data_IF_909044771732
#
_entry.id   IF_909044771732
#
_cell.length_a   1.000
_cell.length_b   1.000
_cell.length_c   1.000
_cell.angle_alpha   90.00
_cell.angle_beta   90.00
_cell.angle_gamma   90.00
#
_symmetry.space_group_name_H-M   'P 1'
#
loop_
_entity.id
_entity.type
_entity.pdbx_description
1 polymer ?
#
# COMPACT_ATOMS: atom_id res chain seq x y z
N UNK A 1 -17.68 -10.49 -0.46
CA UNK A 1 -18.43 -9.93 0.25
C UNK A 1 -19.42 -8.19 -0.60
N UNK A 2 -20.60 -8.79 -0.33
CA UNK A 2 -21.37 -7.41 -1.32
C UNK A 2 -21.37 -6.10 -0.37
N UNK A 3 -22.21 -5.39 -1.17
CA UNK A 3 -21.64 -3.67 -0.77
C UNK A 3 -22.36 -4.03 0.30
N UNK A 4 -23.66 -4.58 0.54
CA UNK A 4 -24.19 -3.55 2.58
C UNK A 4 -23.20 -4.61 3.33
N UNK A 5 -22.59 -5.84 3.34
CA UNK A 5 -22.00 -5.87 3.97
C UNK A 5 -20.71 -5.32 3.86
N UNK A 6 -20.02 -4.58 2.95
CA UNK A 6 -18.90 -4.01 2.73
C UNK A 6 -19.21 -2.71 3.74
N UNK A 7 -20.57 -2.08 3.21
CA UNK A 7 -20.84 -0.79 4.49
C UNK A 7 -21.08 -1.07 5.72
N UNK A 8 -20.81 -1.93 6.04
CA UNK A 8 -21.53 -2.50 7.29
C UNK A 8 -19.78 -2.67 8.00
N UNK A 9 -19.26 -3.78 7.10
CA UNK A 9 -17.73 -3.73 7.72
C UNK A 9 -16.84 -3.01 8.19
N UNK A 10 -17.13 -1.49 7.11
CA UNK A 10 -16.40 0.03 7.11
C UNK A 10 -16.89 0.40 8.39
N UNK A 11 -18.16 0.25 8.62
CA UNK A 11 -18.76 1.30 9.90
C UNK A 11 -17.71 0.49 11.55
N UNK A 12 -17.44 -0.77 11.58
CA UNK A 12 -16.64 -1.25 12.63
C UNK A 12 -15.47 -0.58 12.26
N UNK A 13 -14.82 0.11 11.25
CA UNK A 13 -13.29 0.43 11.23
C UNK A 13 -13.73 1.55 11.45
N UNK A 14 -14.70 2.08 11.74
CA UNK A 14 -15.04 3.95 12.22
C UNK A 14 -15.45 4.54 10.61
N UNK A 15 -15.33 4.08 9.48
CA UNK A 15 -15.14 4.66 8.01
C UNK A 15 -16.73 5.26 7.98
N UNK A 16 -17.34 5.88 7.28
CA UNK A 16 -18.46 6.81 6.90
C UNK A 16 -18.28 6.70 5.38
N UNK A 17 -18.67 5.67 4.84
CA UNK A 17 -18.40 5.85 3.07
C UNK A 17 -19.55 6.68 2.32
N UNK A 18 -19.44 7.63 1.79
CA UNK A 18 -20.60 8.13 0.81
C UNK A 18 -20.91 7.00 -0.32
N UNK A 19 -22.16 7.50 -0.94
CA UNK A 19 -22.90 6.95 -2.13
C UNK A 19 -21.94 7.02 -3.77
N UNK A 20 -21.51 8.11 -3.66
CA UNK A 20 -20.49 8.71 -4.61
C UNK A 20 -19.14 8.11 -4.61
N UNK A 21 -18.67 7.16 -3.50
CA UNK A 21 -17.65 7.24 -2.88
C UNK A 21 -17.93 5.36 -2.96
N UNK A 22 -18.46 4.73 -2.60
CA UNK A 22 -19.22 3.27 -3.29
C UNK A 22 -19.08 3.43 -4.93
N UNK A 23 -20.49 4.04 -5.65
CA UNK A 23 -20.01 4.04 -6.65
C UNK A 23 -18.72 4.23 -7.56
N UNK A 24 -17.84 4.85 -7.16
CA UNK A 24 -16.71 4.85 -7.46
C UNK A 24 -15.26 3.63 -7.33
N UNK A 25 -15.65 3.23 -5.82
CA UNK A 25 -15.41 1.52 -5.80
C UNK A 25 -16.26 0.74 -6.84
N UNK A 26 -17.14 0.69 -6.88
CA UNK A 26 -18.01 -0.34 -7.98
C UNK A 26 -17.16 -0.17 -9.32
N UNK A 27 -17.32 1.34 -10.26
CA UNK A 27 -16.44 1.69 -11.34
C UNK A 27 -15.18 0.82 -11.01
N UNK A 28 -14.21 0.95 -10.55
CA UNK A 28 -13.21 0.47 -9.70
C UNK A 28 -13.03 -0.68 -10.33
N UNK A 29 -13.88 -2.07 -9.94
CA UNK A 29 -13.87 -3.29 -9.63
C UNK A 29 -14.42 -3.40 -11.22
N UNK A 30 -15.36 -2.94 -11.72
CA UNK A 30 -15.66 -3.31 -13.09
C UNK A 30 -14.97 -3.39 -14.04
N UNK A 31 -13.83 -1.79 -14.02
CA UNK A 31 -12.99 -1.31 -14.75
C UNK A 31 -11.50 -2.76 -14.47
N UNK A 32 -11.71 -2.68 -13.59
CA UNK A 32 -10.02 -3.88 -12.82
C UNK A 32 -11.03 -5.39 -14.17
N UNK A 33 -12.32 -6.05 -13.40
CA UNK A 33 -12.74 -6.99 -13.74
C UNK A 33 -12.46 -6.96 -15.33
N UNK A 34 -12.71 -6.05 -16.37
CA UNK A 34 -12.85 -6.02 -17.49
C UNK A 34 -12.12 -6.03 -17.96
N UNK A 35 -10.65 -5.51 -17.35
CA UNK A 35 -9.45 -4.96 -18.00
C UNK A 35 -8.79 -6.05 -17.96
N UNK A 36 -8.82 -6.81 -16.94
CA UNK A 36 -8.08 -8.25 -16.50
C UNK A 36 -7.98 -9.33 -17.32
N UNK A 37 -9.25 -9.45 -18.21
CA UNK A 37 -9.39 -10.05 -19.26
C UNK A 37 -8.55 -10.09 -20.31
N UNK A 38 -8.18 -9.08 -20.33
CA UNK A 38 -6.62 -8.95 -21.82
C UNK A 38 -5.38 -8.54 -20.96
N UNK A 39 -5.23 -8.20 -19.73
CA UNK A 39 -3.75 -7.88 -18.80
C UNK A 39 -4.23 -8.14 -17.43
N UNK A 40 -3.33 -9.70 -17.53
CA UNK A 40 -3.11 -10.36 -15.93
C UNK A 40 -2.55 -9.23 -14.77
N UNK A 41 -3.51 -8.11 -14.34
CA UNK A 41 -3.39 -7.66 -12.96
C UNK A 41 -3.46 -8.23 -11.74
N UNK A 42 -4.51 -8.63 -11.56
CA UNK A 42 -4.95 -9.52 -10.31
C UNK A 42 -5.04 -11.20 -10.57
N UNK A 43 -4.84 -11.77 -9.84
CA UNK A 43 -5.75 -13.15 -10.08
C UNK A 43 -7.06 -13.07 -9.58
N UNK A 44 -7.59 -12.30 -8.65
CA UNK A 44 -8.73 -12.04 -8.35
C UNK A 44 -9.79 -11.15 -9.42
N UNK A 45 -10.72 -12.16 -9.79
CA UNK A 45 -11.94 -11.44 -11.06
C UNK A 45 -12.72 -11.76 -10.64
N UNK A 46 -13.03 -12.22 -9.63
CA UNK A 46 -14.69 -12.08 -8.56
C UNK A 46 -14.92 -10.73 -8.33
N UNK A 47 -16.54 -10.02 -7.72
CA UNK A 47 -16.54 -8.72 -7.59
C UNK A 47 -16.57 -8.78 -5.47
N UNK A 48 -16.60 -10.07 -5.37
CA UNK A 48 -17.00 -9.95 -4.06
C UNK A 48 -15.82 -10.22 -3.37
N UNK A 49 -14.90 -11.06 -3.79
CA UNK A 49 -13.19 -10.90 -3.21
C UNK A 49 -12.81 -10.00 -3.55
N UNK A 50 -13.12 -8.72 -4.49
CA UNK A 50 -12.53 -7.72 -5.11
C UNK A 50 -12.52 -6.68 -3.80
N UNK A 51 -14.42 -6.70 -3.41
CA UNK A 51 -14.72 -5.98 -2.12
C UNK A 51 -13.57 -6.35 -0.49
N UNK A 52 -13.47 -7.36 -0.73
CA UNK A 52 -13.41 -8.01 0.40
C UNK A 52 -11.51 -7.72 0.24
N UNK A 53 -10.97 -9.04 -0.42
CA UNK A 53 -9.47 -8.78 -0.01
C UNK A 53 -8.75 -7.42 -1.08
N UNK A 54 -8.87 -6.44 -1.86
CA UNK A 54 -8.52 -5.54 -2.52
C UNK A 54 -9.36 -4.14 -1.55
N UNK A 55 -10.68 -4.24 -1.56
CA UNK A 55 -11.85 -2.64 -1.02
C UNK A 55 -11.21 -3.11 0.43
N UNK A 56 -11.77 -4.08 1.01
CA UNK A 56 -11.63 -3.70 2.57
C UNK A 56 -10.07 -3.75 3.41
N UNK A 57 -9.48 -4.82 2.60
CA UNK A 57 -8.34 -5.14 3.31
C UNK A 57 -7.24 -3.40 2.73
N UNK A 58 -7.18 -2.92 1.60
CA UNK A 58 -6.90 -1.94 1.76
C UNK A 58 -7.15 -1.12 2.70
N UNK A 59 -8.43 -0.85 3.00
CA UNK A 59 -8.97 0.09 4.18
C UNK A 59 -8.48 -0.28 5.51
N UNK A 60 -8.54 -0.97 5.89
CA UNK A 60 -7.77 -1.54 7.32
C UNK A 60 -6.56 -0.97 7.89
N UNK A 61 -5.93 0.01 6.74
CA UNK A 61 -4.41 0.92 7.26
C UNK A 61 -5.34 1.67 7.79
N UNK A 62 -6.55 2.30 8.44
CA UNK A 62 -7.21 3.14 9.00
C UNK A 62 -7.12 2.57 10.30
N UNK A 63 -6.93 1.29 10.90
CA UNK A 63 -6.78 0.67 12.30
C UNK A 63 -4.86 0.89 12.65
N UNK A 64 -4.21 1.61 11.93
CA UNK A 64 -2.94 1.54 12.69
C UNK A 64 -2.25 3.38 12.07
N UNK A 65 -3.28 4.17 10.97
CA UNK A 65 -2.54 4.89 10.71
C UNK A 65 -4.45 6.36 10.60
N UNK A 66 -4.18 7.18 10.84
CA UNK A 66 -5.26 8.05 10.88
C UNK A 66 -4.63 8.87 8.99
N UNK A 67 -5.65 8.08 8.24
CA UNK A 67 -5.73 8.94 6.69
C UNK A 67 -6.68 9.96 6.80
N UNK A 68 -7.45 10.87 7.62
CA UNK A 68 -8.48 11.99 7.32
C UNK A 68 -6.86 13.26 7.42
N UNK A 69 -5.70 13.02 8.01
CA UNK A 69 -4.52 13.55 7.77
C UNK A 69 -4.49 14.53 6.40
N UNK A 70 -3.67 15.40 6.29
CA UNK A 70 -3.77 15.76 4.91
C UNK A 70 -1.95 15.08 5.12
N UNK A 71 -1.89 13.67 4.71
CA UNK A 71 -0.74 13.21 4.18
C UNK A 71 -0.12 13.41 2.69
N UNK A 72 1.06 13.14 2.43
CA UNK A 72 1.87 13.14 1.10
C UNK A 72 2.46 11.88 1.43
N UNK A 73 1.81 10.70 0.37
CA UNK A 73 1.42 9.19 0.67
C UNK A 73 2.51 8.71 -0.48
N UNK A 74 3.29 7.42 -0.45
CA UNK A 74 3.62 6.82 -1.29
C UNK A 74 3.33 5.58 -1.44
N UNK A 75 3.01 5.00 -2.45
CA UNK A 75 2.68 2.98 -2.63
C UNK A 75 3.46 2.12 -3.19
N UNK A 76 4.57 1.72 -2.98
CA UNK A 76 5.71 1.42 -3.34
C UNK A 76 5.03 -0.39 -3.66
N UNK A 77 5.17 -0.63 -5.11
CA UNK A 77 4.93 -1.65 -5.73
C UNK A 77 3.47 -1.56 -5.94
N UNK A 78 2.29 -0.87 -5.81
CA UNK A 78 0.95 -1.02 -5.79
C UNK A 78 0.65 -1.55 -6.74
N UNK A 79 1.16 -2.06 -7.85
CA UNK A 79 0.34 -3.25 -8.67
C UNK A 79 -1.12 -2.71 -9.54
N UNK A 80 -2.30 -3.31 -9.22
CA UNK A 80 -3.88 -2.89 -9.46
C UNK A 80 -3.99 -1.86 -8.61
N UNK A 81 -3.25 -0.93 -8.02
CA UNK A 81 -3.36 0.62 -7.48
C UNK A 81 -3.78 0.10 -6.17
N UNK A 82 -3.89 -1.04 -5.50
CA UNK A 82 -3.65 -1.28 -3.83
C UNK A 82 -2.67 -1.46 -3.07
N UNK A 83 -2.53 -0.85 -1.94
CA UNK A 83 -4.25 -0.12 -1.45
C UNK A 83 -4.28 1.85 -2.21
N UNK A 84 -3.50 1.86 -2.73
CA UNK A 84 -3.62 2.90 -3.03
C UNK A 84 -4.63 3.92 -3.45
N UNK A 85 -5.06 3.37 -4.57
CA UNK A 85 -6.40 4.10 -5.45
C UNK A 85 -7.30 4.00 -4.09
N UNK A 86 -7.51 3.11 -3.80
CA UNK A 86 -8.72 2.26 -2.97
C UNK A 86 -8.68 4.01 -1.73
N UNK A 87 -7.58 3.85 -0.92
CA UNK A 87 -7.74 4.93 0.28
C UNK A 87 -8.11 6.52 -0.36
N UNK A 88 -7.53 6.58 -1.63
CA UNK A 88 -7.62 7.90 -2.47
C UNK A 88 -9.18 8.08 -2.82
N UNK A 89 -9.52 7.08 -3.05
CA UNK A 89 -11.47 7.14 -3.28
C UNK A 89 -11.95 7.69 -2.25
N UNK A 90 -11.39 6.76 -0.89
CA UNK A 90 -12.30 7.21 0.52
C UNK A 90 -12.19 8.44 1.30
N UNK A 91 -10.55 8.48 0.86
CA UNK A 91 -9.58 9.92 1.65
C UNK A 91 -9.26 10.70 0.58
N UNK A 92 -10.04 11.60 0.10
CA UNK A 92 -9.78 12.33 -1.29
C UNK A 92 -8.39 13.57 -1.06
N UNK A 93 -8.37 13.99 0.58
CA UNK A 93 -7.37 14.95 0.88
C UNK A 93 -5.78 14.04 0.94
N UNK A 94 -5.66 13.08 0.81
CA UNK A 94 -4.00 12.50 0.43
C UNK A 94 -3.30 13.32 -1.16
N UNK A 95 -2.19 13.37 -0.84
CA UNK A 95 -2.08 13.52 -1.85
C UNK A 95 -0.75 12.29 -1.97
N UNK A 96 -1.44 11.11 -3.27
CA UNK A 96 -0.45 9.98 -3.42
C UNK A 96 0.47 9.75 -4.80
N UNK A 97 1.46 8.92 -4.72
CA UNK A 97 2.20 8.36 -5.56
C UNK A 97 2.56 6.84 -5.10
N UNK A 98 1.63 6.21 -6.99
CA UNK A 98 1.69 5.38 -7.04
C UNK A 98 2.88 4.69 -7.99
N UNK A 99 3.78 3.98 -7.38
CA UNK A 99 5.08 3.40 -8.11
C UNK A 99 5.20 1.68 -8.21
N UNK A 100 5.15 1.65 -9.48
CA UNK A 100 5.44 0.17 -9.85
C UNK A 100 6.26 0.10 -10.74
N UNK A 101 7.16 -1.06 -10.62
CA UNK A 101 8.12 -1.38 -11.96
C UNK A 101 7.43 -1.56 -13.48
N UNK A 102 6.32 -2.44 -13.25
CA UNK A 102 5.68 -3.12 -14.47
C UNK A 102 4.92 -1.80 -14.92
N UNK A 103 5.10 -1.57 -16.41
CA UNK A 103 4.08 -0.61 -17.27
C UNK A 103 3.02 -1.21 -17.45
N UNK A 104 2.82 -2.47 -17.25
CA UNK A 104 0.99 -2.85 -17.84
C UNK A 104 0.27 -2.31 -16.72
N UNK A 105 1.15 -2.67 -15.00
CA UNK A 105 0.16 -1.89 -14.22
C UNK A 105 0.11 -0.54 -13.94
N UNK A 106 1.42 0.03 -14.14
CA UNK A 106 1.19 1.69 -14.07
C UNK A 106 0.32 2.26 -15.27
N UNK A 107 -0.07 1.33 -16.46
CA UNK A 107 -0.87 1.62 -17.47
C UNK A 107 -2.94 1.66 -17.18
N UNK A 108 -2.49 0.77 -16.27
CA UNK A 108 -3.75 0.64 -15.67
C UNK A 108 -3.89 1.78 -14.81
N UNK A 109 -3.37 1.61 -13.99
CA UNK A 109 -3.57 2.79 -12.78
C UNK A 109 -3.95 3.85 -13.41
N UNK A 110 -3.42 4.51 -14.30
CA UNK A 110 -3.71 5.63 -15.14
C UNK A 110 -4.54 5.51 -15.95
N UNK A 111 -5.08 4.33 -16.47
CA UNK A 111 -6.78 4.35 -17.14
C UNK A 111 -7.38 4.80 -15.85
N UNK A 112 -7.40 4.06 -14.66
CA UNK A 112 -8.63 3.75 -13.74
C UNK A 112 -8.84 5.23 -12.82
N UNK A 113 -7.76 6.17 -12.79
CA UNK A 113 -7.22 6.97 -11.95
C UNK A 113 -8.16 8.29 -13.25
N UNK A 114 -7.87 8.34 -14.77
CA UNK A 114 -8.44 8.86 -15.69
C UNK A 114 -10.13 9.10 -15.08
N UNK A 115 -10.43 7.53 -15.69
CA UNK A 115 -11.79 7.11 -15.65
C UNK A 115 -12.66 7.04 -14.80
N UNK A 116 -12.13 7.26 -13.23
CA UNK A 116 -12.59 7.95 -11.71
C UNK A 116 -12.51 9.46 -11.86
N UNK A 117 -11.80 10.00 -12.63
CA UNK A 117 -11.66 11.50 -12.39
C UNK A 117 -10.76 11.78 -10.74
N UNK A 118 -9.48 11.24 -10.67
CA UNK A 118 -9.31 11.31 -9.35
C UNK A 118 -8.30 12.30 -9.58
N UNK A 119 -8.13 13.22 -8.68
CA UNK A 119 -7.08 14.38 -8.50
C UNK A 119 -6.04 14.11 -7.33
N UNK A 120 -4.95 14.76 -7.19
CA UNK A 120 -3.53 14.44 -6.42
C UNK A 120 -2.97 13.34 -6.50
N UNK A 121 -3.08 12.44 -7.36
CA UNK A 121 -2.70 11.58 -7.39
C UNK A 121 -1.29 11.08 -9.22
N UNK A 122 -0.85 10.39 -8.45
CA UNK A 122 0.87 10.17 -9.32
C UNK A 122 1.31 9.12 -9.75
N UNK A 123 1.08 8.47 -11.11
CA UNK A 123 2.01 7.02 -11.12
C UNK A 123 3.26 7.05 -11.90
N UNK A 124 3.86 6.91 -11.61
CA UNK A 124 5.43 6.52 -11.42
C UNK A 124 6.00 5.20 -12.20
N UNK A 125 6.01 4.81 -13.11
CA UNK A 125 6.78 3.51 -13.62
C UNK A 125 8.02 3.27 -13.35
N UNK A 126 8.70 3.26 -12.13
CA UNK A 126 10.06 3.15 -11.92
C UNK A 126 10.35 2.20 -10.72
N UNK A 127 11.94 1.35 -10.77
CA UNK A 127 12.15 1.10 -9.41
C UNK A 127 12.39 1.98 -8.52
N UNK A 128 12.21 1.19 -7.21
CA UNK A 128 11.98 2.12 -5.70
C UNK A 128 13.64 2.49 -5.82
N UNK A 129 14.60 1.35 -5.66
CA UNK A 129 15.90 2.35 -5.68
C UNK A 129 16.27 3.11 -6.69
N UNK A 130 15.67 3.40 -7.59
CA UNK A 130 15.90 4.36 -9.24
C UNK A 130 15.22 5.68 -8.47
N UNK A 131 14.07 5.58 -8.16
CA UNK A 131 12.96 6.59 -7.94
C UNK A 131 13.39 7.63 -6.42
N UNK A 132 13.86 6.88 -5.60
CA UNK A 132 14.80 7.10 -4.87
C UNK A 132 15.78 8.77 -5.05
N UNK A 133 16.34 8.25 -6.09
CA UNK A 133 17.21 9.48 -6.37
C UNK A 133 16.57 10.97 -6.67
N UNK A 134 15.53 11.31 -7.08
CA UNK A 134 14.71 12.27 -7.29
C UNK A 134 14.67 12.77 -5.54
N UNK A 135 14.89 12.42 -4.59
CA UNK A 135 14.58 13.13 -3.35
C UNK A 135 14.16 13.23 -2.79
N UNK A 136 12.61 13.04 -3.15
CA UNK A 136 11.32 13.04 -2.73
C UNK A 136 11.07 12.21 -1.51
N UNK A 137 10.30 12.86 -0.19
CA UNK A 137 9.69 12.54 0.93
C UNK A 137 8.34 12.08 1.06
N UNK A 138 7.88 11.53 1.86
CA UNK A 138 6.69 11.07 2.12
C UNK A 138 6.50 11.12 3.76
N UNK A 139 4.92 11.42 4.27
CA UNK A 139 4.69 11.26 5.43
C UNK A 139 4.43 9.83 5.35
N UNK A 140 3.57 9.23 4.55
CA UNK A 140 3.22 7.76 4.86
C UNK A 140 4.06 6.92 3.38
N UNK A 141 4.53 5.81 3.91
CA UNK A 141 4.29 4.84 2.87
C UNK A 141 4.12 3.68 2.89
N UNK A 142 3.38 2.85 2.34
CA UNK A 142 2.60 1.62 2.09
C UNK A 142 3.09 0.67 1.13
N UNK A 143 3.19 -0.58 1.61
CA UNK A 143 3.32 -1.59 0.96
C UNK A 143 2.73 -3.11 1.16
N UNK A 144 1.96 -3.58 0.03
CA UNK A 144 1.33 -4.70 -0.01
C UNK A 144 2.02 -5.72 -0.81
N UNK A 145 1.86 -6.82 -0.23
CA UNK A 145 2.54 -8.83 -0.91
C UNK A 145 3.68 -8.22 -2.22
N UNK A 146 4.36 -7.18 -2.03
CA UNK A 146 5.42 -6.42 -3.00
C UNK A 146 6.68 -7.67 -2.93
N UNK A 147 6.97 -8.09 -1.46
CA UNK A 147 8.55 -8.87 -0.97
C UNK A 147 8.18 -9.05 0.19
N UNK A 148 9.25 -9.78 0.49
CA UNK A 148 9.53 -10.02 2.58
C UNK A 148 10.12 -9.11 2.66
N UNK A 149 9.81 -8.68 4.19
CA UNK A 149 10.24 -7.08 5.03
C UNK A 149 11.78 -6.84 4.63
N UNK A 150 12.68 -7.61 5.05
CA UNK A 150 13.92 -7.22 4.86
C UNK A 150 14.36 -6.33 3.71
N UNK A 151 13.95 -6.69 2.36
CA UNK A 151 13.89 -6.43 1.21
C UNK A 151 13.21 -4.82 0.98
N UNK A 152 11.94 -5.11 1.75
CA UNK A 152 11.25 -3.88 1.46
C UNK A 152 11.49 -2.40 2.47
N UNK A 153 11.91 -2.93 3.77
CA UNK A 153 12.68 -2.02 4.51
C UNK A 153 13.75 -1.73 3.47
N UNK A 154 14.38 -1.65 3.36
CA UNK A 154 15.24 -1.05 2.69
C UNK A 154 14.75 0.16 1.05
N UNK A 155 13.74 -0.74 0.43
CA UNK A 155 12.89 -0.21 -0.52
C UNK A 155 12.39 1.16 -0.14
N UNK A 156 11.96 0.67 0.91
CA UNK A 156 10.43 1.96 1.48
C UNK A 156 10.67 3.04 2.66
N UNK A 157 11.86 2.51 3.56
CA UNK A 157 11.95 3.66 4.54
C UNK A 157 12.86 4.22 4.12
N UNK A 158 14.12 4.86 3.48
CA UNK A 158 14.26 5.57 2.93
C UNK A 158 13.76 6.65 2.26
N UNK A 159 12.58 6.60 2.10
CA UNK A 159 11.41 7.55 1.37
C UNK A 159 10.97 8.24 2.37
N UNK A 160 10.74 7.90 3.97
CA UNK A 160 9.94 8.52 4.98
C UNK A 160 10.96 9.74 5.36
N UNK A 161 10.45 10.74 5.67
CA UNK A 161 10.26 11.92 6.35
C UNK A 161 10.89 11.55 7.69
N UNK A 162 11.91 12.30 8.85
CA UNK A 162 11.50 11.92 9.79
C UNK A 162 10.10 12.00 10.29
N UNK A 163 10.20 11.07 11.24
CA UNK A 163 8.43 11.56 12.16
C UNK A 163 7.67 10.43 10.97
N UNK A 164 7.65 10.41 10.06
CA UNK A 164 7.27 10.01 8.85
C UNK A 164 6.93 8.37 9.06
N UNK A 165 5.74 7.35 9.02
CA UNK A 165 5.73 5.76 9.05
C UNK A 165 5.67 5.60 7.38
N UNK A 166 6.22 4.17 7.67
CA UNK A 166 6.57 2.83 6.04
C UNK A 166 5.15 2.02 7.79
N UNK A 167 3.71 1.50 6.74
CA UNK A 167 2.76 0.51 6.98
C UNK A 167 3.09 -0.77 6.28
N UNK A 168 3.55 -1.56 6.68
CA UNK A 168 3.38 -3.20 5.61
C UNK A 168 2.06 -4.17 5.97
N UNK A 169 1.80 -3.73 5.07
CA UNK A 169 0.25 -5.30 4.80
C UNK A 169 0.65 -6.49 4.53
N UNK A 170 0.38 -6.80 5.38
CA UNK A 170 1.34 -8.87 5.61
C UNK A 170 -0.08 -9.77 5.96
N UNK A 171 0.18 -10.85 5.59
CA UNK A 171 -0.79 -12.21 6.02
C UNK A 171 -0.03 -12.32 7.73
N UNK A 172 0.38 -13.74 7.33
CA UNK A 172 1.16 -13.60 8.70
C UNK A 172 3.08 -13.19 8.31
N UNK A 173 3.69 -12.45 9.35
CA UNK A 173 4.86 -11.89 9.03
C UNK A 173 5.80 -12.46 10.42
N UNK A 174 5.40 -13.28 11.08
CA UNK A 174 6.15 -13.88 12.01
C UNK A 174 7.34 -13.79 12.32
N UNK A 175 8.13 -14.25 11.16
CA UNK A 175 9.64 -14.59 10.88
C UNK A 175 9.71 -13.49 10.23
N UNK A 176 9.64 -13.29 9.03
CA UNK A 176 9.83 -11.87 8.27
C UNK A 176 10.08 -10.60 9.81
N UNK A 177 9.24 -10.64 10.48
CA UNK A 177 9.59 -9.51 11.51
C UNK A 177 11.09 -9.65 11.93
N UNK A 178 11.29 -10.61 12.69
CA UNK A 178 12.08 -11.16 13.52
C UNK A 178 13.29 -10.73 12.72
N UNK A 179 13.92 -11.27 11.59
CA UNK A 179 14.79 -10.83 10.38
C UNK A 179 15.10 -9.75 9.92
N UNK A 180 13.80 -8.68 10.16
CA UNK A 180 13.75 -7.18 9.88
C UNK A 180 14.08 -6.29 11.03
N UNK A 181 14.41 -6.74 12.30
CA UNK A 181 14.58 -5.94 13.42
C UNK A 181 15.63 -5.00 13.08
N UNK A 182 16.95 -6.02 13.05
CA UNK A 182 18.08 -5.01 13.02
C UNK A 182 18.60 -3.89 11.84
N UNK A 183 17.65 -4.14 10.18
CA UNK A 183 18.00 -3.63 9.16
C UNK A 183 17.05 -2.69 8.94
N UNK A 184 15.81 -2.61 10.29
CA UNK A 184 14.76 -1.40 10.40
C UNK A 184 15.81 -0.07 11.35
N UNK A 185 16.31 -0.93 12.46
CA UNK A 185 17.30 0.05 12.78
C UNK A 185 18.38 0.81 12.33
N UNK A 186 19.13 0.08 11.33
CA UNK A 186 20.48 0.52 10.35
C UNK A 186 19.69 1.73 9.83
N UNK A 187 18.30 1.58 8.65
CA UNK A 187 18.14 2.06 8.10
C UNK A 187 17.32 3.81 8.67
N UNK A 188 17.36 3.62 10.26
CA UNK A 188 16.83 4.85 10.85
C UNK A 188 15.21 4.36 11.38
N UNK A 189 14.67 3.38 11.01
CA UNK A 189 13.65 2.68 11.47
C UNK A 189 13.16 2.17 12.96
N UNK A 190 11.94 2.56 13.48
CA UNK A 190 11.39 2.16 14.34
C UNK A 190 10.20 1.23 14.64
N UNK A 191 10.03 0.16 14.71
CA UNK A 191 8.89 -0.41 15.05
C UNK A 191 8.37 0.01 15.96
N UNK A 192 6.99 1.07 15.72
CA UNK A 192 6.05 1.23 16.85
C UNK A 192 4.39 1.19 16.77
N UNK A 193 3.99 0.11 16.16
CA UNK A 193 2.86 -0.93 16.29
C UNK A 193 2.55 -1.91 15.60
N UNK A 194 2.14 -2.93 16.06
CA UNK A 194 1.83 -4.22 14.89
C UNK A 194 0.57 -4.83 15.38
N UNK A 195 -0.37 -5.14 14.39
CA UNK A 195 -2.07 -5.00 14.43
C UNK A 195 -2.21 -6.53 13.92
N UNK A 196 -2.70 -7.50 14.56
CA UNK A 196 -3.05 -8.75 13.92
C UNK A 196 -4.46 -9.13 14.11
N UNK A 197 -5.01 -9.09 12.69
CA UNK A 197 -6.65 -9.73 12.71
C UNK A 197 -6.85 -10.43 11.42
N UNK A 198 -8.07 -10.89 11.67
CA UNK A 198 -8.94 -12.01 10.54
C UNK A 198 -9.65 -11.02 9.38
N UNK A 199 -9.22 -11.14 8.43
CA UNK A 199 -10.66 -10.61 7.20
C UNK A 199 -11.44 -11.20 7.73
N UNK A 200 -13.02 -10.43 7.72
CA UNK A 200 -14.21 -10.93 7.84
C UNK A 200 -14.47 -11.55 6.73
N UNK A 201 -15.60 -12.97 7.23
CA UNK A 201 -15.99 -13.98 6.36
C UNK A 201 -15.03 -15.48 6.05
N UNK A 202 -13.92 -14.67 5.42
CA UNK A 202 -12.99 -15.34 5.38
C UNK A 202 -11.39 -16.06 6.50
N UNK A 203 -11.63 -15.34 7.52
CA UNK A 203 -11.24 -15.85 8.13
C UNK A 203 -9.49 -15.77 8.47
N UNK A 204 -9.28 -15.04 7.04
CA UNK A 204 -7.58 -15.13 6.47
C UNK A 204 -6.51 -13.69 7.79
N UNK A 205 -5.87 -14.49 8.03
CA UNK A 205 -4.61 -13.61 8.49
C UNK A 205 -4.05 -12.26 8.17
N UNK A 206 -4.21 -11.05 9.17
CA UNK A 206 -3.67 -9.96 8.60
C UNK A 206 -2.84 -9.35 9.56
N UNK A 207 -1.92 -9.16 9.31
CA UNK A 207 -0.86 -8.35 9.95
C UNK A 207 -0.61 -6.66 9.26
N UNK A 208 -0.75 -5.82 10.48
CA UNK A 208 -0.34 -4.25 9.74
C UNK A 208 1.00 -4.09 10.73
N UNK A 209 2.58 -4.02 10.01
CA UNK A 209 3.25 -3.21 10.92
C UNK A 209 3.40 -1.84 10.54
N UNK A 210 3.98 -0.95 11.45
CA UNK A 210 4.19 0.54 11.46
C UNK A 210 5.66 0.29 12.22
N UNK A 211 6.02 1.51 11.20
CA UNK A 211 7.72 1.15 11.04
C UNK A 211 7.75 3.47 10.81
N UNK A 212 8.00 3.64 12.59
CA UNK A 212 8.42 5.10 12.16
C UNK A 212 9.54 5.42 12.00
N UNK A 213 10.61 6.36 11.50
CA UNK A 213 11.20 7.03 10.62
C UNK A 213 11.60 7.89 11.80
N UNK A 214 13.03 7.42 12.47
CA UNK A 214 13.25 8.05 13.86
C UNK A 214 15.15 8.78 13.74
N UNK A 215 15.83 8.24 12.55
CA UNK A 215 17.07 8.85 12.28
C UNK A 215 16.97 9.07 10.73
N UNK A 216 17.91 9.37 10.35
CA UNK A 216 18.08 9.69 8.82
C UNK A 216 19.16 8.27 8.44
N UNK A 217 18.34 7.64 7.33
CA UNK A 217 19.15 6.54 6.75
C UNK A 217 20.25 6.97 5.93
N UNK A 218 21.29 6.19 6.46
CA UNK A 218 22.77 6.34 5.59
C UNK A 218 23.12 6.25 4.23
N UNK A 219 23.64 7.00 3.68
CA UNK A 219 23.54 7.34 2.44
C UNK A 219 23.77 6.41 1.24
N UNK A 220 23.98 5.04 1.90
CA UNK A 220 24.48 4.01 0.48
C UNK A 220 23.42 3.16 0.34
N UNK A 221 22.38 3.81 1.06
CA UNK A 221 20.81 2.87 0.70
C UNK A 221 19.79 3.91 0.31
N UNK A 222 18.92 3.41 -0.11
CA UNK A 222 18.95 1.71 -0.87
C UNK A 222 20.32 1.69 -1.70
N UNK A 223 20.57 0.13 -1.42
CA UNK A 223 21.50 -0.30 -2.53
C UNK A 223 20.84 -0.19 -3.93
N UNK A 224 21.12 -1.13 -5.02
CA UNK A 224 20.75 -1.66 -5.94
C UNK A 224 19.92 -3.19 -5.48
N UNK A 225 18.90 -3.06 -6.31
CA UNK A 225 17.95 -4.08 -6.24
C UNK A 225 18.37 -6.02 -5.88
N UNK A 226 19.58 -5.91 -6.85
CA UNK A 226 20.06 -7.27 -7.30
C UNK A 226 21.05 -7.27 -5.47
N UNK A 227 21.70 -6.30 -4.84
CA UNK A 227 22.35 -6.55 -3.41
C UNK A 227 21.33 -6.71 -2.66
N UNK A 228 20.18 -5.82 -2.50
CA UNK A 228 19.13 -6.11 -1.57
C UNK A 228 18.55 -7.10 -1.80
N UNK A 229 18.26 -8.29 -2.65
CA UNK A 229 17.48 -9.56 -2.56
C UNK A 229 18.30 -10.67 -2.42
N UNK A 230 19.69 -10.04 -2.84
CA UNK A 230 20.73 -11.54 -2.65
C UNK A 230 20.96 -11.37 -0.80
N UNK A 231 21.26 -10.46 -0.40
CA UNK A 231 21.91 -9.83 0.93
C UNK A 231 21.15 -8.67 1.24
N UNK A 232 19.30 -9.16 1.89
CA UNK A 232 18.92 -8.34 2.62
C UNK A 232 19.65 -7.98 3.98
N UNK A 233 18.92 -6.96 4.28
CA UNK A 233 19.38 -6.48 6.02
C UNK A 233 19.03 -7.20 6.89
N UNK A 234 19.78 -7.84 7.53
CA UNK A 234 18.90 -8.78 8.78
C UNK A 234 19.39 -8.11 10.12
#
# INVERSE_FOLDING_TARGET
MNKEEFKSELSKLGISITDTQLESLEKYANILIDYNKHTNITAITDKESIYLKHFYDSLTLTKIIDLTKDLSVLDVGSGGGFPGIVIKIVYPNLKLTLLDSNNKKSEFQRYVINKLKLTDINVINDRAENFFKTGNKYDLVVARAVSNMPVLDELCIPFLKIGGNLVLMKADATTELENSKSGIKILGGEITDIQKFNLPKEGSLRTLIKITKVNETPSIYPRNYDKITKKPLK
#
